data_IF_406640229118
#
_entry.id   IF_406640229118
#
_cell.length_a   1.000
_cell.length_b   1.000
_cell.length_c   1.000
_cell.angle_alpha   90.00
_cell.angle_beta   90.00
_cell.angle_gamma   90.00
#
_symmetry.space_group_name_H-M   'P 1'
#
loop_
_entity.id
_entity.type
_entity.pdbx_description
1 polymer ?
#
# COMPACT_ATOMS: atom_id res chain seq x y z
N UNK A 1 -16.40 1.23 7.34
CA UNK A 1 -17.23 0.63 6.29
C UNK A 1 -15.62 0.33 5.51
N UNK A 2 -14.67 0.99 4.41
CA UNK A 2 -13.61 0.78 3.88
C UNK A 2 -13.06 -0.20 4.80
N UNK A 3 -11.99 -0.30 5.43
CA UNK A 3 -11.30 -1.02 6.31
C UNK A 3 -11.91 -2.69 6.16
N UNK A 4 -13.47 -2.64 6.19
CA UNK A 4 -14.48 -3.72 6.39
C UNK A 4 -14.14 -4.48 5.45
N UNK A 5 -14.59 -4.00 3.98
CA UNK A 5 -14.47 -4.30 2.96
C UNK A 5 -13.44 -4.78 2.32
N UNK A 6 -12.46 -3.72 2.26
CA UNK A 6 -10.66 -4.18 2.40
C UNK A 6 -10.71 -5.60 2.79
N UNK A 7 -10.69 -5.89 4.13
CA UNK A 7 -10.87 -7.29 4.76
C UNK A 7 -11.43 -8.63 4.55
N UNK A 8 -12.80 -8.21 4.21
CA UNK A 8 -13.62 -9.48 3.56
C UNK A 8 -13.17 -9.47 2.27
N UNK A 9 -12.57 -8.47 1.47
CA UNK A 9 -12.32 -9.27 0.02
C UNK A 9 -10.56 -10.06 -0.10
N UNK A 10 -10.16 -9.70 0.76
CA UNK A 10 -8.76 -10.20 1.64
C UNK A 10 -8.78 -11.85 1.83
N UNK A 11 -9.52 -11.58 2.75
CA UNK A 11 -10.26 -12.98 3.43
C UNK A 11 -10.90 -14.47 2.73
N UNK A 12 -11.47 -13.27 1.68
CA UNK A 12 -11.93 -14.03 0.47
C UNK A 12 -11.09 -14.54 -0.96
N UNK A 13 -10.13 -14.34 -0.89
CA UNK A 13 -8.44 -14.54 -1.74
C UNK A 13 -7.88 -15.16 -0.71
N UNK A 14 -6.90 -16.10 -1.63
CA UNK A 14 -5.44 -16.68 -0.84
C UNK A 14 -4.17 -15.83 -0.92
N UNK A 15 -4.08 -14.86 -2.13
CA UNK A 15 -3.29 -13.63 -2.05
C UNK A 15 -3.21 -12.18 -2.54
N UNK A 16 -2.38 -11.51 -1.77
CA UNK A 16 -2.75 -10.12 -2.22
C UNK A 16 -1.47 -10.09 -3.10
N UNK A 17 -1.38 -8.92 -3.64
CA UNK A 17 -0.57 -8.14 -4.64
C UNK A 17 -0.91 -7.03 -4.63
N UNK A 18 0.19 -5.88 -4.39
CA UNK A 18 0.19 -4.64 -4.01
C UNK A 18 1.09 -3.67 -4.67
N UNK A 19 0.49 -2.54 -5.73
CA UNK A 19 1.51 -2.00 -6.50
C UNK A 19 1.39 -0.28 -6.41
N UNK A 20 1.97 0.31 -6.14
CA UNK A 20 1.88 2.07 -6.13
C UNK A 20 2.50 2.16 -7.89
N UNK A 21 2.35 3.55 -8.16
CA UNK A 21 2.78 4.09 -9.18
C UNK A 21 4.51 4.00 -9.58
N UNK A 22 4.73 3.86 -10.91
CA UNK A 22 5.83 3.54 -11.67
C UNK A 22 6.94 3.81 -11.52
N UNK A 23 7.21 5.72 -10.91
CA UNK A 23 8.37 6.31 -10.27
C UNK A 23 8.16 6.07 -8.55
N UNK A 24 8.06 4.91 -8.16
CA UNK A 24 7.96 4.69 -6.44
C UNK A 24 8.82 5.79 -6.04
N UNK A 25 7.61 6.80 -4.89
CA UNK A 25 8.23 7.54 -4.17
C UNK A 25 8.16 6.45 -2.61
N UNK A 26 8.60 7.17 -1.31
CA UNK A 26 8.07 7.13 -0.29
C UNK A 26 6.74 6.94 0.25
N UNK A 27 6.12 7.44 -0.13
CA UNK A 27 4.41 7.24 0.54
C UNK A 27 3.96 6.09 -0.24
N UNK A 28 3.59 6.26 -1.69
CA UNK A 28 3.77 4.53 -1.96
C UNK A 28 4.46 3.40 -1.94
N UNK A 29 5.51 3.28 -1.54
CA UNK A 29 6.49 2.37 -0.89
C UNK A 29 5.76 2.25 0.47
N UNK A 30 5.65 3.01 1.42
CA UNK A 30 4.85 2.85 2.93
C UNK A 30 3.88 2.46 2.64
N UNK A 31 2.55 2.87 1.81
CA UNK A 31 1.64 2.45 2.19
C UNK A 31 0.98 1.21 1.46
N UNK A 32 2.08 0.71 0.19
CA UNK A 32 2.59 -0.71 -0.03
C UNK A 32 3.32 -1.75 0.80
N UNK A 33 3.65 -1.32 1.72
CA UNK A 33 3.88 -2.32 2.94
C UNK A 33 3.23 -2.46 3.75
N UNK A 34 2.38 -1.31 4.10
CA UNK A 34 1.19 -1.19 5.29
C UNK A 34 0.03 -2.48 4.72
N UNK A 35 -0.08 -2.35 3.58
CA UNK A 35 -0.88 -3.40 2.69
C UNK A 35 -0.58 -4.79 3.26
N UNK A 36 0.94 -4.74 2.57
CA UNK A 36 1.70 -6.65 2.62
C UNK A 36 0.91 -7.05 4.20
N UNK A 37 1.92 -6.34 5.32
CA UNK A 37 1.03 -6.58 6.69
C UNK A 37 -0.37 -6.84 6.89
N UNK A 38 -1.08 -5.79 6.52
CA UNK A 38 -2.33 -6.29 6.64
C UNK A 38 -2.75 -7.75 6.00
N UNK A 39 -2.36 -7.96 4.99
CA UNK A 39 -2.36 -9.28 4.33
C UNK A 39 -1.74 -10.52 4.85
N UNK A 40 -0.50 -10.04 5.33
CA UNK A 40 0.32 -11.33 6.33
C UNK A 40 -1.04 -11.39 7.51
N UNK A 41 -1.27 -10.44 8.14
CA UNK A 41 -1.66 -10.60 9.20
C UNK A 41 -3.13 -11.32 9.22
N UNK A 42 -4.09 -11.50 7.89
CA UNK A 42 -5.08 -12.49 7.82
C UNK A 42 -4.59 -13.67 6.97
N UNK A 43 -3.43 -13.91 7.37
CA UNK A 43 -3.17 -14.92 7.03
C UNK A 43 -2.69 -15.10 5.32
N UNK A 44 -2.77 -14.44 4.47
CA UNK A 44 -2.72 -14.00 2.80
C UNK A 44 -1.43 -14.51 2.65
N UNK A 45 -0.57 -14.98 1.63
CA UNK A 45 0.25 -14.51 0.72
C UNK A 45 0.11 -13.45 0.33
N UNK A 46 1.34 -12.60 0.18
CA UNK A 46 1.42 -11.35 0.02
C UNK A 46 2.57 -10.68 -0.82
N UNK A 47 2.58 -9.79 -1.89
CA UNK A 47 3.68 -9.53 -3.17
C UNK A 47 4.05 -7.82 -2.80
N UNK A 48 5.07 -7.21 -2.69
CA UNK A 48 5.07 -6.01 -3.28
C UNK A 48 5.41 -5.57 -4.54
N UNK A 49 4.85 -5.11 -5.50
CA UNK A 49 5.76 -4.95 -6.87
C UNK A 49 6.43 -3.47 -6.85
N UNK A 50 7.79 -3.91 -7.85
CA UNK A 50 8.67 -2.64 -7.30
C UNK A 50 9.34 -3.10 -8.74
N UNK A 51 9.54 -2.39 -9.47
CA UNK A 51 10.27 -2.39 -10.79
C UNK A 51 11.53 -1.76 -10.23
N UNK A 52 11.51 -0.45 -10.33
CA UNK A 52 12.52 0.43 -10.04
C UNK A 52 12.72 1.29 -8.98
N UNK A 53 13.66 1.29 -7.81
CA UNK A 53 13.72 1.89 -6.69
C UNK A 53 14.43 3.22 -6.78
N UNK A 54 13.87 4.55 -6.87
CA UNK A 54 14.24 5.69 -6.32
C UNK A 54 15.06 5.68 -5.65
N UNK A 55 16.57 6.67 -5.32
CA UNK A 55 17.08 6.91 -4.34
C UNK A 55 16.56 7.46 -2.78
N UNK A 56 15.18 7.68 -3.21
CA UNK A 56 14.84 8.09 -1.75
C UNK A 56 14.02 7.17 -1.40
N UNK A 57 13.91 6.26 -1.63
CA UNK A 57 13.26 4.71 -1.43
C UNK A 57 14.01 3.36 -1.11
N UNK A 58 15.32 3.63 -1.64
CA UNK A 58 16.38 2.47 -1.64
C UNK A 58 16.73 2.28 -0.06
N UNK A 59 16.96 3.13 0.70
CA UNK A 59 17.55 3.13 2.32
C UNK A 59 16.45 2.67 2.73
N UNK A 60 15.16 3.09 2.53
CA UNK A 60 13.60 2.43 3.61
C UNK A 60 13.78 0.38 3.32
N UNK A 61 13.60 0.63 1.44
CA UNK A 61 13.37 -1.04 0.84
C UNK A 61 14.48 -1.76 1.45
N UNK A 62 16.16 -1.21 1.37
CA UNK A 62 17.22 -2.00 2.18
C UNK A 62 16.73 -2.99 3.66
N UNK A 63 16.00 -2.06 4.26
CA UNK A 63 15.54 -2.88 5.73
C UNK A 63 14.38 -4.10 5.55
N UNK A 64 14.13 -4.13 4.26
CA UNK A 64 13.06 -5.31 3.92
C UNK A 64 14.35 -6.85 3.74
N UNK A 65 15.37 -6.68 3.65
CA UNK A 65 16.27 -7.72 3.14
C UNK A 65 16.69 -8.22 3.98
N UNK A 66 16.09 -8.88 4.83
CA UNK A 66 16.04 -9.45 6.21
C UNK A 66 15.72 -10.61 6.20
N UNK A 67 16.00 -11.67 6.91
CA UNK A 67 15.42 -12.97 7.49
C UNK A 67 14.11 -12.82 7.98
N UNK A 68 13.70 -11.63 8.55
CA UNK A 68 12.09 -11.43 9.04
C UNK A 68 11.50 -11.59 8.37
N UNK A 69 11.77 -10.90 6.90
CA UNK A 69 10.95 -11.51 5.44
C UNK A 69 11.40 -12.35 4.74
N UNK A 70 10.03 -12.74 3.48
CA UNK A 70 10.14 -13.54 2.93
C UNK A 70 10.86 -12.89 1.49
N UNK A 71 11.89 -13.72 1.47
CA UNK A 71 12.80 -13.33 -0.10
C UNK A 71 12.02 -13.07 -1.13
N UNK A 72 10.59 -13.79 -1.23
CA UNK A 72 9.88 -13.09 -2.70
C UNK A 72 8.83 -12.26 -2.09
N UNK A 73 8.93 -10.82 -1.05
CA UNK A 73 8.47 -9.87 -0.26
C UNK A 73 8.00 -9.09 -1.59
N UNK A 74 9.32 -8.73 -2.11
CA UNK A 74 9.32 -7.44 -3.10
C UNK A 74 9.73 -8.10 -4.40
N UNK A 75 8.54 -8.09 -5.44
CA UNK A 75 9.05 -8.88 -6.49
C UNK A 75 8.85 -7.68 -7.68
N UNK A 76 8.83 -7.96 -9.15
CA UNK A 76 8.96 -7.38 -10.39
C UNK A 76 7.84 -7.46 -10.55
N UNK A 77 7.26 -6.79 -11.81
CA UNK A 77 6.11 -6.63 -12.42
C UNK A 77 5.93 -8.21 -12.99
N UNK A 78 6.59 -8.08 -14.01
CA UNK A 78 7.04 -9.64 -14.50
C UNK A 78 6.92 -11.03 -13.67
N UNK A 79 7.31 -10.72 -12.92
CA UNK A 79 7.07 -11.66 -11.40
C UNK A 79 5.77 -11.79 -10.91
N UNK A 80 5.20 -10.26 -10.91
CA UNK A 80 3.72 -10.61 -10.45
C UNK A 80 2.96 -11.11 -11.42
N UNK A 81 3.11 -10.94 -12.87
CA UNK A 81 2.23 -11.63 -13.93
C UNK A 81 1.89 -12.88 -13.96
N UNK A 82 2.41 -13.85 -13.21
CA UNK A 82 2.87 -15.34 -13.18
C UNK A 82 2.16 -15.40 -11.78
N UNK A 83 1.94 -14.80 -10.36
CA UNK A 83 0.85 -14.86 -9.55
C UNK A 83 0.03 -14.51 -9.56
N UNK A 84 -0.76 -13.50 -10.67
CA UNK A 84 -1.84 -12.66 -10.50
C UNK A 84 -2.91 -14.04 -11.15
N UNK A 85 -3.95 -14.45 -10.65
CA UNK A 85 -5.05 -14.97 -10.88
C UNK A 85 -6.61 -15.36 -10.07
N UNK A 86 -7.12 -15.80 -10.21
CA UNK A 86 -8.56 -15.55 -9.72
C UNK A 86 -8.55 -15.74 -8.41
N UNK A 87 -7.48 -15.86 -7.69
CA UNK A 87 -7.72 -16.01 -6.22
C UNK A 87 -6.65 -14.80 -5.82
N UNK A 88 -6.42 -13.86 -6.58
CA UNK A 88 -5.65 -12.70 -6.03
C UNK A 88 -5.96 -11.30 -5.71
N UNK A 89 -6.28 -10.78 -4.97
CA UNK A 89 -6.62 -9.15 -4.83
C UNK A 89 -5.39 -8.22 -4.72
N UNK A 90 -5.65 -7.36 -5.93
CA UNK A 90 -4.51 -6.62 -6.69
C UNK A 90 -5.05 -5.34 -5.69
N UNK A 91 -4.59 -4.68 -4.93
CA UNK A 91 -3.90 -3.54 -4.68
C UNK A 91 -3.39 -2.48 -4.79
N UNK A 92 -4.25 -1.28 -5.66
CA UNK A 92 -3.24 -0.05 -6.13
C UNK A 92 -3.07 0.88 -4.84
N UNK A 93 -2.12 1.45 -4.47
CA UNK A 93 -1.99 2.39 -4.14
C UNK A 93 -1.16 3.63 -4.12
N UNK A 94 -1.69 4.24 -4.05
CA UNK A 94 -0.89 6.27 -3.75
C UNK A 94 -1.17 6.84 -5.45
N UNK A 95 -1.68 5.70 -6.58
CA UNK A 95 -2.51 5.78 -8.12
C UNK A 95 -3.54 6.05 -7.95
N UNK A 96 -4.32 6.63 -8.89
CA UNK A 96 -5.78 5.87 -9.60
C UNK A 96 -5.86 5.94 -10.65
N UNK A 97 -4.57 6.28 -11.80
CA UNK A 97 -4.45 6.35 -12.95
C UNK A 97 -3.85 5.01 -14.03
N UNK A 98 -4.03 4.14 -14.61
CA UNK A 98 -3.47 2.88 -15.13
C UNK A 98 -2.45 2.87 -15.37
N UNK A 99 -1.97 3.74 -16.45
CA UNK A 99 -1.16 4.22 -17.26
C UNK A 99 0.33 4.56 -16.23
N UNK A 100 -0.35 5.09 -14.82
CA UNK A 100 1.07 5.24 -14.05
C UNK A 100 1.38 4.24 -12.87
N UNK A 101 1.03 3.04 -13.25
CA UNK A 101 0.95 2.01 -11.58
C UNK A 101 2.34 1.69 -12.57
N UNK A 102 2.87 0.94 -11.31
CA UNK A 102 4.48 -0.30 -11.56
C UNK A 102 3.95 -1.13 -13.11
N UNK A 103 2.87 -1.80 -13.36
CA UNK A 103 2.75 -2.69 -14.06
C UNK A 103 0.96 -2.71 -14.63
N UNK A 104 0.83 -2.12 -15.58
CA UNK A 104 -0.43 -1.67 -15.80
C UNK A 104 -1.13 -2.60 -16.12
N UNK A 105 -0.86 -3.72 -16.74
CA UNK A 105 -0.84 -5.09 -17.36
C UNK A 105 -2.06 -5.93 -16.48
N UNK A 106 -1.22 -5.87 -15.42
CA UNK A 106 -2.13 -6.60 -14.19
C UNK A 106 -3.45 -5.92 -13.77
N UNK A 107 -3.57 -4.32 -13.86
CA UNK A 107 -5.56 -4.18 -13.85
C UNK A 107 -5.82 -5.23 -14.69
N UNK A 108 -5.57 -5.36 -15.65
CA UNK A 108 -6.55 -6.13 -16.72
C UNK A 108 -6.72 -7.64 -16.26
N UNK A 109 -5.45 -8.25 -15.82
CA UNK A 109 -5.74 -9.77 -15.58
C UNK A 109 -6.27 -9.71 -14.35
N UNK A 110 -6.09 -8.87 -13.30
CA UNK A 110 -6.81 -9.39 -12.24
C UNK A 110 -8.25 -8.95 -12.05
N UNK A 111 -9.55 -9.92 -11.48
CA UNK A 111 -10.54 -10.06 -11.01
C UNK A 111 -10.81 -8.83 -10.15
N UNK A 112 -10.04 -9.20 -9.11
CA UNK A 112 -10.09 -8.10 -8.02
C UNK A 112 -9.21 -7.04 -7.90
N UNK A 113 -9.49 -5.84 -8.08
CA UNK A 113 -8.66 -4.69 -8.06
C UNK A 113 -9.41 -3.84 -6.64
N UNK A 114 -8.41 -3.14 -6.17
CA UNK A 114 -8.81 -2.41 -5.04
C UNK A 114 -8.21 -1.02 -5.26
N UNK A 115 -8.09 0.28 -5.14
CA UNK A 115 -7.82 1.37 -5.56
C UNK A 115 -7.59 2.30 -3.76
N UNK A 116 -7.01 2.52 -3.44
CA UNK A 116 -6.72 3.38 -2.67
C UNK A 116 -5.70 4.68 -2.51
N UNK A 117 -6.21 6.04 -2.67
CA UNK A 117 -5.66 7.17 -3.10
C UNK A 117 -5.98 8.17 -2.47
N UNK A 118 -5.10 9.12 -2.72
CA UNK A 118 -5.38 10.52 -1.78
C UNK A 118 -5.63 11.57 -3.23
N UNK A 119 -5.13 11.13 -4.09
CA UNK A 119 -5.22 12.38 -5.64
C UNK A 119 -6.35 12.36 -6.01
N UNK A 120 -6.54 13.54 -6.42
CA UNK A 120 -7.80 13.97 -7.33
C UNK A 120 -7.78 12.92 -8.79
N UNK A 121 -9.02 12.28 -8.78
CA UNK A 121 -9.34 11.37 -9.93
C UNK A 121 -9.37 12.13 -11.40
N UNK A 122 -8.56 11.98 -12.23
CA UNK A 122 -8.55 12.29 -13.74
C UNK A 122 -9.75 11.65 -14.32
N UNK A 123 -9.53 12.36 -16.19
CA UNK A 123 -10.20 11.46 -16.90
C UNK A 123 -9.76 9.64 -17.20
N UNK A 124 -8.57 9.59 -16.72
CA UNK A 124 -7.81 8.49 -17.20
C UNK A 124 -7.64 7.37 -15.99
N UNK A 125 -8.31 7.94 -14.84
CA UNK A 125 -8.90 6.87 -14.12
C UNK A 125 -8.87 5.34 -14.39
N UNK A 126 -8.48 4.11 -13.27
CA UNK A 126 -9.04 3.10 -13.07
C UNK A 126 -9.97 3.08 -13.01
N UNK A 127 -11.18 2.45 -14.03
CA UNK A 127 -12.52 2.55 -13.55
C UNK A 127 -12.67 0.80 -13.32
N UNK A 128 -12.06 0.17 -13.33
CA UNK A 128 -11.87 -1.44 -12.94
C UNK A 128 -11.74 -1.77 -11.30
N UNK A 129 -12.45 -0.94 -10.73
CA UNK A 129 -12.24 -1.77 -9.59
C UNK A 129 -13.20 -2.22 -8.70
N UNK A 130 -13.19 -3.00 -7.32
CA UNK A 130 -14.81 -3.96 -6.89
C UNK A 130 -14.52 -2.83 -5.77
N UNK A 131 -13.39 -1.67 -5.31
CA UNK A 131 -13.49 -1.01 -3.75
C UNK A 131 -12.44 0.21 -4.42
N UNK A 132 -13.17 1.49 -4.49
CA UNK A 132 -12.36 2.49 -4.45
C UNK A 132 -12.50 3.14 -3.17
N UNK A 133 -11.29 3.17 -2.41
CA UNK A 133 -10.86 4.47 -1.59
C UNK A 133 -10.22 5.55 -1.72
N UNK A 134 -10.89 6.61 -2.49
CA UNK A 134 -10.03 7.77 -2.95
C UNK A 134 -10.61 8.85 -1.99
N UNK A 135 -9.59 9.74 -1.37
CA UNK A 135 -9.73 10.58 -0.21
C UNK A 135 -8.69 11.90 -0.67
N UNK A 136 -9.10 12.93 -1.27
CA UNK A 136 -8.03 14.03 -1.40
C UNK A 136 -8.14 15.00 -0.60
N UNK A 137 -8.59 14.59 1.01
CA UNK A 137 -8.49 15.35 1.55
C UNK A 137 -7.56 14.94 3.03
N UNK A 138 -6.83 13.37 2.46
CA UNK A 138 -5.57 12.61 3.26
C UNK A 138 -4.63 13.21 2.73
N UNK A 139 -3.89 13.35 3.63
CA UNK A 139 -2.25 14.19 3.33
C UNK A 139 -1.63 13.16 2.97
N UNK A 140 -1.84 11.54 2.81
CA UNK A 140 -1.07 10.49 1.74
C UNK A 140 -1.25 9.32 1.69
N UNK A 141 -1.57 8.56 1.23
CA UNK A 141 -1.61 7.10 1.16
C UNK A 141 -1.44 6.21 1.98
N UNK A 142 -0.40 6.15 2.73
CA UNK A 142 0.23 6.31 3.97
C UNK A 142 -0.67 6.02 5.16
N UNK A 143 -0.96 7.55 5.42
CA UNK A 143 -1.64 8.17 6.66
C UNK A 143 -3.16 7.19 6.63
N UNK A 144 -4.09 6.67 5.19
CA UNK A 144 -4.87 5.96 5.01
C UNK A 144 -5.05 4.95 5.07
N UNK A 145 -3.51 3.93 4.92
CA UNK A 145 -3.24 2.22 4.94
C UNK A 145 -2.96 2.38 6.67
N UNK A 146 -2.15 3.58 7.38
CA UNK A 146 -1.84 3.35 9.16
C UNK A 146 -3.95 3.32 9.43
N UNK A 147 -4.40 4.38 8.62
CA UNK A 147 -6.04 4.06 9.81
C UNK A 147 -6.80 2.81 9.20
N UNK A 148 -6.77 2.66 7.89
CA UNK A 148 -7.09 1.32 7.71
C UNK A 148 -6.90 0.09 8.75
N UNK A 149 -5.62 0.36 8.98
CA UNK A 149 -4.70 -0.96 9.75
C UNK A 149 -5.51 -0.75 11.39
N UNK A 150 -6.01 0.06 11.84
CA UNK A 150 -6.33 -0.09 13.37
C UNK A 150 -7.87 -0.69 13.44
N UNK A 151 -8.60 -0.95 12.09
CA UNK A 151 -9.83 -1.05 11.74
C UNK A 151 -9.45 -3.00 11.85
N UNK A 152 -8.56 -3.67 11.22
CA UNK A 152 -8.07 -5.03 10.27
C UNK A 152 -8.45 -5.90 11.53
N UNK A 153 -8.06 -5.38 12.47
CA UNK A 153 -8.59 -6.55 14.01
C UNK A 153 -7.36 -6.66 15.15
N UNK A 154 -7.56 -6.41 16.17
CA UNK A 154 -6.41 -6.10 17.24
C UNK A 154 -5.04 -7.14 17.08
N UNK A 155 -5.21 -8.10 16.24
CA UNK A 155 -3.98 -9.25 15.74
C UNK A 155 -3.24 -8.09 15.36
N UNK A 156 -3.22 -7.27 13.98
CA UNK A 156 -2.92 -6.70 13.33
C UNK A 156 -1.28 -5.87 14.37
N UNK A 157 -0.17 -6.29 14.15
CA UNK A 157 0.63 -5.60 14.76
C UNK A 157 1.94 -5.28 13.68
N UNK A 158 2.77 -3.84 13.17
CA UNK A 158 3.12 -3.82 12.06
C UNK A 158 4.52 -4.09 12.78
N UNK A 159 5.81 -4.42 12.40
CA UNK A 159 7.06 -4.11 12.38
C UNK A 159 7.48 -3.01 12.35
N UNK A 160 8.87 -2.66 13.63
CA UNK A 160 9.34 -1.27 13.58
C UNK A 160 9.69 -1.08 11.87
N UNK A 161 10.22 -1.78 11.23
CA UNK A 161 10.33 -1.24 9.36
C UNK A 161 9.31 -1.02 8.94
N UNK A 162 8.38 -1.48 9.12
CA UNK A 162 6.68 -1.61 8.60
C UNK A 162 6.46 -0.27 8.98
N UNK A 163 6.16 0.04 10.21
CA UNK A 163 5.33 1.86 11.20
C UNK A 163 6.87 2.79 10.45
N UNK A 164 8.40 2.27 9.91
CA UNK A 164 9.21 3.48 10.00
C UNK A 164 8.60 4.00 7.98
N UNK A 165 8.44 2.97 7.51
CA UNK A 165 8.13 2.99 5.84
C UNK A 165 6.92 3.93 5.94
N UNK A 166 6.22 3.70 6.81
CA UNK A 166 4.72 4.57 6.00
C UNK A 166 4.55 5.95 7.14
N UNK A 167 5.62 5.97 7.78
CA UNK A 167 6.01 7.15 8.91
C UNK A 167 6.76 7.63 7.84
N UNK A 168 7.71 7.59 7.52
CA UNK A 168 8.44 8.22 6.08
C UNK A 168 7.95 9.08 5.24
N UNK A 169 6.29 7.67 4.98
CA UNK A 169 5.59 8.16 3.93
C UNK A 169 4.99 9.45 4.17
N UNK A 170 4.27 9.27 5.31
CA UNK A 170 3.48 11.13 5.43
C UNK A 170 4.36 12.09 5.75
N UNK A 171 5.56 11.82 6.41
CA UNK A 171 6.88 12.86 6.33
C UNK A 171 6.89 13.66 4.79
N UNK A 172 7.04 12.63 4.16
CA UNK A 172 7.38 13.32 2.50
C UNK A 172 6.47 13.58 2.41
N UNK A 173 5.66 13.71 1.84
CA UNK A 173 4.38 13.87 1.27
C UNK A 173 3.55 15.10 1.82
N UNK A 174 3.70 15.46 3.19
CA UNK A 174 3.53 16.61 3.36
C UNK A 174 4.34 17.83 4.29
N UNK A 175 5.64 17.60 3.34
CA UNK A 175 6.81 18.10 3.32
C UNK A 175 7.09 18.41 4.98
N UNK A 176 7.27 17.46 5.75
CA UNK A 176 7.37 17.40 7.15
C UNK A 176 6.27 18.49 8.00
N UNK A 177 5.36 18.16 7.83
CA UNK A 177 3.90 18.66 8.61
C UNK A 177 4.06 19.90 7.78
N UNK A 178 4.21 20.58 7.00
CA UNK A 178 4.53 22.06 6.81
C UNK A 178 3.09 22.07 5.64
N UNK A 179 2.42 20.83 4.95
CA UNK A 179 1.46 21.14 3.60
C UNK A 179 0.40 19.70 4.27
N UNK A 180 -0.70 20.27 3.75
CA UNK A 180 -2.07 19.10 3.90
C UNK A 180 -2.02 18.26 4.88
N UNK A 181 -1.90 18.88 6.40
CA UNK A 181 -1.77 18.23 7.78
C UNK A 181 -3.10 18.50 8.07
N UNK A 182 -3.76 17.82 9.23
CA UNK A 182 -4.65 17.15 9.80
C UNK A 182 -4.47 16.58 11.14
N UNK A 183 -5.72 16.46 11.94
CA UNK A 183 -5.85 15.62 13.33
C UNK A 183 -5.53 14.50 12.53
N UNK A 184 -6.26 13.85 11.79
CA UNK A 184 -5.97 12.38 11.59
C UNK A 184 -4.47 11.66 10.88
N UNK A 185 -3.58 13.45 10.32
CA UNK A 185 -2.27 12.72 9.80
C UNK A 185 -1.47 12.38 11.11
N UNK A 186 -1.93 13.17 12.15
CA UNK A 186 -0.84 12.93 13.79
C UNK A 186 -1.92 12.01 14.46
N UNK A 187 -2.95 11.40 14.27
CA UNK A 187 -3.22 10.23 14.71
C UNK A 187 -2.84 8.84 14.09
N UNK A 188 -2.10 8.74 13.24
CA UNK A 188 -2.02 8.11 12.32
C UNK A 188 -0.36 7.82 12.39
N UNK A 189 0.31 9.18 12.66
CA UNK A 189 1.18 9.48 13.31
C UNK A 189 1.84 8.56 14.14
N UNK A 190 0.53 9.07 15.30
CA UNK A 190 0.80 8.77 17.25
C UNK A 190 0.67 6.89 16.77
N UNK A 191 -0.47 6.21 15.72
CA UNK A 191 -0.24 5.07 16.22
C UNK A 191 1.08 4.52 15.36
N UNK A 192 1.54 5.05 14.22
CA UNK A 192 2.77 4.00 13.70
C UNK A 192 3.91 4.53 14.94
N UNK A 193 4.29 5.43 15.81
CA UNK A 193 5.13 5.86 16.74
C UNK A 193 4.56 4.58 17.64
N UNK A 194 3.32 4.60 17.76
CA UNK A 194 3.22 3.15 18.85
C UNK A 194 3.81 2.28 18.34
N UNK A 195 3.96 1.74 17.67
CA UNK A 195 4.33 0.48 16.79
C UNK A 195 6.06 0.35 16.08
N UNK A 196 6.86 1.56 16.79
CA UNK A 196 8.39 1.38 16.82
C UNK A 196 8.82 2.32 15.81
N UNK A 197 7.91 3.55 14.94
CA UNK A 197 8.41 3.98 14.16
C UNK A 197 9.51 5.19 14.74
#
# INVERSE_FOLDING_TARGET
MKAHALKELIEGKERVVVMGHSIGDVDSFGASIGIYRIAKTLNRKANVVLNEVSQSVKPIRDRFYTKEYEEDMIITGDEAKELVDENTVLVIVDVNRASYTECPELIEQAQSVVVIDHHRQAGDAIDKAVLFYIEPYASSASEMVAEISQYIGSGLKLKSAEAEAMYAGIMIDTNYFSNKTGVRTFEAMAYLRRNGA
#
